data_IF_294551138429
#
_entry.id   IF_294551138429
#
_cell.length_a   1.000
_cell.length_b   1.000
_cell.length_c   1.000
_cell.angle_alpha   90.00
_cell.angle_beta   90.00
_cell.angle_gamma   90.00
#
_symmetry.space_group_name_H-M   'P 1'
#
loop_
_entity.id
_entity.type
_entity.pdbx_description
1 polymer ?
#
# COMPACT_ATOMS: atom_id res chain seq x y z
N UNK A 1 12.35 10.84 2.81
CA UNK A 1 11.98 11.07 4.13
C UNK A 1 10.56 9.96 4.43
N UNK A 2 9.98 10.70 3.69
CA UNK A 2 8.25 9.84 4.52
C UNK A 2 8.23 8.31 3.92
N UNK A 3 9.01 7.78 2.67
CA UNK A 3 8.71 6.56 2.33
C UNK A 3 9.61 5.61 3.44
N UNK A 4 11.01 6.79 4.03
CA UNK A 4 11.60 5.63 4.40
C UNK A 4 10.97 5.05 6.15
N UNK A 5 10.05 6.44 6.43
CA UNK A 5 9.41 5.77 7.53
C UNK A 5 8.06 4.73 7.55
N UNK A 6 7.60 4.66 6.25
CA UNK A 6 6.41 3.65 6.06
C UNK A 6 7.01 2.62 5.50
N UNK A 7 8.40 2.44 5.08
CA UNK A 7 8.58 0.83 5.29
C UNK A 7 9.13 0.10 6.20
N UNK A 8 8.86 0.64 7.31
CA UNK A 8 8.65 -0.55 8.73
C UNK A 8 7.86 -1.23 9.28
N UNK A 9 6.38 0.08 8.86
CA UNK A 9 5.28 -0.80 9.02
C UNK A 9 4.73 -1.47 7.57
N UNK A 10 4.92 -0.98 6.79
CA UNK A 10 4.95 -1.91 5.38
C UNK A 10 5.54 -2.86 5.54
N UNK A 11 6.83 -3.41 5.59
CA UNK A 11 7.56 -4.32 6.07
C UNK A 11 7.14 -5.28 7.00
N UNK A 12 6.41 -4.90 8.37
CA UNK A 12 5.86 -5.80 9.51
C UNK A 12 4.20 -6.06 9.09
N UNK A 13 3.17 -5.51 8.49
CA UNK A 13 2.13 -6.00 7.57
C UNK A 13 2.53 -7.04 6.76
N UNK A 14 4.17 -6.88 5.79
CA UNK A 14 3.86 -8.17 4.69
C UNK A 14 4.42 -9.45 5.59
N UNK A 15 5.33 -8.98 6.47
CA UNK A 15 5.67 -10.26 7.50
C UNK A 15 4.31 -11.22 8.11
N UNK A 16 3.56 -9.86 8.66
CA UNK A 16 2.67 -10.72 9.12
C UNK A 16 1.35 -11.30 8.65
N UNK A 17 1.33 -10.68 7.48
CA UNK A 17 0.27 -11.41 6.25
C UNK A 17 1.09 -12.32 5.44
N UNK A 18 2.20 -13.09 5.94
CA UNK A 18 2.78 -13.66 4.78
C UNK A 18 2.40 -14.81 6.24
N UNK A 19 2.79 -14.36 7.45
CA UNK A 19 2.91 -15.54 8.43
C UNK A 19 1.74 -16.21 9.02
N UNK A 20 0.76 -15.22 9.03
CA UNK A 20 -0.78 -15.37 9.79
C UNK A 20 -1.76 -15.12 8.78
N UNK A 21 -1.54 -14.31 7.68
CA UNK A 21 -2.82 -14.00 7.10
C UNK A 21 -3.77 -12.34 7.73
N UNK A 22 -3.19 -12.00 8.62
CA UNK A 22 -3.48 -10.69 9.41
C UNK A 22 -2.62 -9.60 9.58
N UNK A 23 -3.26 -8.48 8.97
CA UNK A 23 -2.61 -7.26 8.93
C UNK A 23 -2.84 -6.27 10.59
N UNK A 24 -2.22 -6.45 11.27
CA UNK A 24 -2.03 -5.54 12.80
C UNK A 24 -2.44 -4.18 12.67
N UNK A 25 -3.50 -3.73 13.26
CA UNK A 25 -3.87 -2.20 13.40
C UNK A 25 -3.08 -1.21 12.86
N UNK A 26 -1.83 -1.95 14.17
CA UNK A 26 -0.74 -0.67 13.85
C UNK A 26 0.14 -0.03 12.97
N UNK A 27 0.20 -0.97 12.00
CA UNK A 27 0.54 -0.93 10.85
C UNK A 27 0.38 0.10 9.49
N UNK A 28 -1.12 0.12 9.65
CA UNK A 28 -1.92 0.96 8.68
C UNK A 28 -2.27 2.26 9.46
N UNK A 29 -2.62 2.39 11.09
CA UNK A 29 -2.44 3.85 12.03
C UNK A 29 -1.32 4.10 11.58
N UNK A 30 0.19 3.71 12.00
CA UNK A 30 1.25 4.02 11.70
C UNK A 30 1.34 4.54 10.20
N UNK A 31 1.09 4.22 8.99
CA UNK A 31 1.09 5.17 7.95
C UNK A 31 0.21 5.94 7.53
N UNK A 32 -0.63 5.83 8.14
CA UNK A 32 -2.22 6.97 8.11
C UNK A 32 -1.34 8.30 8.85
N UNK A 33 -0.78 7.43 10.55
CA UNK A 33 -0.14 9.36 10.92
C UNK A 33 1.20 9.87 10.28
N UNK A 34 2.06 9.26 9.55
CA UNK A 34 2.94 9.63 9.00
C UNK A 34 2.47 10.57 7.70
N UNK A 35 1.43 9.90 6.32
CA UNK A 35 0.77 10.52 5.81
C UNK A 35 0.50 11.96 6.43
N UNK A 36 -0.39 12.03 7.49
CA UNK A 36 -1.21 13.21 7.96
C UNK A 36 0.02 13.77 8.20
N UNK A 37 1.47 13.73 8.99
CA UNK A 37 2.21 14.52 9.21
C UNK A 37 3.12 14.87 8.17
N UNK A 38 2.98 13.99 7.00
CA UNK A 38 3.44 14.36 5.67
C UNK A 38 3.24 15.33 4.90
N UNK A 39 0.97 15.88 4.97
CA UNK A 39 0.45 16.45 4.40
C UNK A 39 0.57 18.12 5.02
N UNK A 40 1.05 18.10 6.46
CA UNK A 40 1.49 19.32 7.11
C UNK A 40 2.98 19.68 6.56
N UNK A 41 3.30 18.90 6.76
CA UNK A 41 4.98 19.02 6.51
C UNK A 41 5.76 18.96 5.02
N UNK A 42 4.79 18.93 3.76
CA UNK A 42 5.13 18.87 2.85
C UNK A 42 4.38 19.28 1.49
N UNK A 43 3.95 20.32 0.92
CA UNK A 43 3.43 20.41 -0.01
C UNK A 43 2.91 20.02 -1.02
N UNK A 44 3.93 18.60 -1.46
CA UNK A 44 3.91 17.55 -1.99
C UNK A 44 3.92 16.17 -1.36
N UNK A 45 2.80 15.20 -1.81
CA UNK A 45 1.85 15.21 -2.75
C UNK A 45 0.47 16.16 -2.63
N UNK A 46 0.03 16.16 -3.14
CA UNK A 46 -1.57 18.03 -2.97
C UNK A 46 -2.40 17.14 -2.82
N UNK A 47 -3.26 18.28 -1.82
CA UNK A 47 -4.02 17.23 -1.16
C UNK A 47 -5.39 16.34 -1.64
N UNK A 48 -5.92 17.10 -3.11
CA UNK A 48 -6.23 16.44 -4.02
C UNK A 48 -5.97 14.67 -4.16
N UNK A 49 -4.84 14.68 -4.39
CA UNK A 49 -3.97 13.27 -4.67
C UNK A 49 -4.13 12.42 -3.45
N UNK A 50 -3.63 12.92 -2.46
CA UNK A 50 -3.92 11.97 -1.56
C UNK A 50 -5.09 11.86 -0.85
N UNK A 51 -6.64 12.50 -1.41
CA UNK A 51 -7.92 12.53 -1.00
C UNK A 51 -8.07 11.47 -1.98
N UNK A 52 -7.35 11.60 -3.37
CA UNK A 52 -7.89 10.78 -4.15
C UNK A 52 -7.58 9.39 -3.88
N UNK A 53 -5.95 9.08 -3.48
CA UNK A 53 -5.13 7.59 -2.82
C UNK A 53 -5.91 7.67 -1.60
N UNK A 54 -6.51 7.96 -1.18
CA UNK A 54 -7.50 7.97 0.34
C UNK A 54 -8.24 6.59 0.05
N UNK A 55 -9.69 7.56 -0.90
CA UNK A 55 -10.80 7.18 -1.59
C UNK A 55 -10.44 6.15 -2.47
N UNK A 56 -9.96 6.32 -3.67
CA UNK A 56 -9.97 5.07 -4.97
C UNK A 56 -9.83 3.54 -4.33
N UNK A 57 -8.62 3.47 -4.00
CA UNK A 57 -8.14 2.16 -3.88
C UNK A 57 -8.92 1.71 -2.88
N UNK A 58 -9.18 2.12 -1.80
CA UNK A 58 -10.23 1.74 -0.41
C UNK A 58 -11.53 1.50 -1.08
N UNK A 59 -12.12 2.45 -1.71
CA UNK A 59 -13.22 2.42 -2.18
C UNK A 59 -13.41 0.82 -3.07
N UNK A 60 -12.72 0.88 -4.15
CA UNK A 60 -12.03 -0.36 -4.96
C UNK A 60 -12.11 -1.94 -4.36
N UNK A 61 -11.22 -1.84 -3.06
CA UNK A 61 -11.33 -3.03 -2.66
C UNK A 61 -12.09 -3.06 -1.40
N UNK A 62 -12.99 -2.14 -0.92
CA UNK A 62 -14.56 -2.38 -0.27
C UNK A 62 -15.67 -2.85 -1.02
N UNK A 63 -15.86 -2.50 -2.45
CA UNK A 63 -16.83 -3.09 -3.41
C UNK A 63 -16.21 -4.17 -3.50
N UNK A 64 -15.28 -4.47 -4.00
CA UNK A 64 -14.93 -5.52 -4.32
C UNK A 64 -14.78 -7.16 -2.69
N UNK A 65 -15.27 -6.76 -1.86
CA UNK A 65 -15.54 -7.31 -0.33
C UNK A 65 -16.30 -7.59 -0.42
N UNK A 66 -17.36 -6.62 -0.69
CA UNK A 66 -18.90 -6.42 -0.57
C UNK A 66 -19.35 -7.70 -1.91
N UNK A 67 -18.68 -7.26 -2.89
CA UNK A 67 -19.34 -8.52 -4.56
C UNK A 67 -18.90 -9.71 -4.09
N UNK A 68 -17.43 -9.72 -4.33
CA UNK A 68 -16.95 -11.58 -4.50
C UNK A 68 -16.74 -12.03 -2.64
N UNK A 69 -16.45 -11.30 -1.97
CA UNK A 69 -16.26 -11.47 -0.52
C UNK A 69 -14.45 -12.10 -0.74
N UNK A 70 -14.00 -12.09 0.73
CA UNK A 70 -11.75 -12.65 0.27
C UNK A 70 -11.71 -11.43 0.43
N UNK A 71 -11.69 -10.32 0.59
CA UNK A 71 -10.51 -9.17 0.60
C UNK A 71 -10.79 -8.88 2.44
N UNK A 72 -10.36 -8.72 3.00
CA UNK A 72 -9.55 -8.20 4.25
C UNK A 72 -10.11 -7.04 4.71
N UNK A 73 -10.90 -6.68 5.58
CA UNK A 73 -10.90 -4.96 5.95
C UNK A 73 -8.90 -4.71 6.65
N UNK A 74 -8.61 -5.37 6.91
CA UNK A 74 -6.81 -4.71 6.99
C UNK A 74 -6.00 -4.30 5.63
N UNK A 75 -6.73 -5.37 4.99
CA UNK A 75 -6.22 -4.95 2.88
C UNK A 75 -6.60 -3.60 2.57
N UNK A 76 -7.98 -3.34 2.60
CA UNK A 76 -8.30 -2.22 2.72
C UNK A 76 -7.90 -0.75 3.28
N UNK A 77 -8.16 -1.19 4.62
CA UNK A 77 -7.44 -0.09 5.85
C UNK A 77 -5.92 0.47 5.01
N UNK A 78 -5.06 -0.55 5.35
CA UNK A 78 -3.35 -0.75 4.85
C UNK A 78 -3.30 0.03 3.03
N UNK A 79 -4.16 0.50 2.27
CA UNK A 79 -4.17 0.08 0.97
C UNK A 79 -4.54 1.68 0.67
N UNK A 80 -5.70 1.98 1.63
CA UNK A 80 -6.28 3.32 1.89
C UNK A 80 -5.08 4.23 2.83
N UNK A 81 -5.03 3.85 3.78
CA UNK A 81 -3.70 4.45 4.26
C UNK A 81 -2.58 5.11 3.57
N UNK A 82 -1.69 3.49 2.74
CA UNK A 82 -0.58 3.87 2.03
C UNK A 82 -1.05 4.83 0.32
N UNK A 83 -2.53 4.89 0.11
CA UNK A 83 -2.85 6.04 -0.82
C UNK A 83 -2.88 7.23 -0.51
N UNK A 84 -3.56 7.75 1.51
CA UNK A 84 -3.07 8.89 1.62
C UNK A 84 -1.78 9.58 1.98
N UNK A 85 -0.80 8.17 1.92
CA UNK A 85 0.58 8.80 2.65
C UNK A 85 1.38 9.28 1.37
N UNK A 86 1.06 8.14 0.65
CA UNK A 86 2.12 8.51 -1.10
C UNK A 86 1.45 9.02 -2.44
N UNK A 87 -0.23 9.09 -1.63
CA UNK A 87 -0.92 9.76 -3.34
C UNK A 87 -1.11 8.89 -4.12
N UNK A 88 -2.54 9.12 -5.04
CA UNK A 88 -3.15 8.27 -6.19
C UNK A 88 -2.21 7.43 -7.33
N UNK A 89 -1.40 8.21 -7.77
CA UNK A 89 -0.09 8.42 -8.78
C UNK A 89 0.80 7.38 -8.30
N UNK A 90 1.41 7.34 -7.08
CA UNK A 90 2.69 6.81 -6.16
C UNK A 90 1.87 5.21 -6.22
N UNK A 91 0.94 5.48 -5.60
CA UNK A 91 -0.06 4.09 -5.40
C UNK A 91 0.20 3.43 -6.37
N UNK A 92 -0.61 3.68 -7.22
CA UNK A 92 -0.80 3.48 -8.65
C UNK A 92 0.38 2.71 -9.27
N UNK A 93 1.54 3.05 -9.17
CA UNK A 93 2.70 2.65 -10.29
C UNK A 93 3.47 1.88 -8.94
N UNK A 94 3.27 1.68 -7.62
CA UNK A 94 3.44 0.79 -6.16
C UNK A 94 2.49 -0.64 -6.82
N UNK A 95 1.16 -0.31 -6.67
CA UNK A 95 0.46 -1.66 -7.57
C UNK A 95 0.73 -1.79 -8.44
N UNK A 96 0.96 -1.68 -9.90
CA UNK A 96 1.67 -2.12 -10.83
C UNK A 96 2.58 -2.38 -10.94
N UNK A 97 3.44 -2.47 -10.17
CA UNK A 97 5.07 -3.31 -9.60
C UNK A 97 4.48 -4.47 -9.11
N UNK A 98 3.55 -4.44 -8.23
CA UNK A 98 2.92 -5.34 -7.26
C UNK A 98 2.07 -6.57 -8.28
N UNK A 99 1.40 -5.85 -9.05
CA UNK A 99 0.46 -6.99 -9.97
C UNK A 99 1.13 -7.98 -10.46
N UNK A 100 2.62 -8.36 -11.09
CA UNK A 100 2.76 -9.40 -12.24
C UNK A 100 3.27 -10.35 -10.95
N UNK A 101 4.29 -10.02 -9.63
CA UNK A 101 4.55 -11.18 -8.52
C UNK A 101 3.24 -11.46 -7.84
N UNK A 102 2.45 -10.95 -7.98
CA UNK A 102 0.73 -11.61 -7.38
C UNK A 102 -0.10 -12.56 -8.32
N UNK A 103 -0.07 -11.62 -9.47
CA UNK A 103 -0.10 -12.62 -10.82
C UNK A 103 -0.29 -14.42 -10.73
N UNK A 104 1.57 -14.44 -10.85
CA UNK A 104 2.19 -15.36 -10.66
C UNK A 104 2.05 -16.33 -9.75
N UNK A 105 2.05 -15.64 -8.31
CA UNK A 105 2.14 -16.44 -7.38
C UNK A 105 0.30 -16.60 -7.23
N UNK A 106 -0.50 -16.06 -8.07
CA UNK A 106 -2.17 -16.34 -7.93
C UNK A 106 -1.77 -17.34 -8.70
N UNK A 107 -1.44 -17.64 -9.76
CA UNK A 107 -1.82 -18.72 -10.48
C UNK A 107 -0.80 -20.29 -10.30
N UNK A 108 0.15 -19.88 -9.47
CA UNK A 108 1.35 -20.97 -9.12
C UNK A 108 0.18 -21.72 -8.33
N UNK A 109 -0.47 -21.06 -6.80
CA UNK A 109 -0.51 -21.66 -5.61
C UNK A 109 -1.81 -21.74 -5.93
N UNK A 110 -2.97 -21.21 -7.01
CA UNK A 110 -4.29 -21.52 -7.12
C UNK A 110 -5.40 -21.50 -6.13
N UNK A 111 -4.76 -21.31 -4.63
CA UNK A 111 -5.35 -20.27 -3.60
C UNK A 111 -5.88 -19.07 -3.85
N UNK A 112 -7.15 -18.79 -3.25
CA UNK A 112 -8.41 -17.63 -3.23
C UNK A 112 -7.76 -16.50 -2.50
N UNK A 113 -7.08 -16.67 -1.59
CA UNK A 113 -6.09 -15.29 -1.16
C UNK A 113 -5.15 -15.48 -0.91
N UNK A 114 -4.98 -13.90 -1.79
CA UNK A 114 -3.18 -13.54 -1.95
C UNK A 114 -2.66 -12.58 -0.99
N UNK A 115 -1.63 -12.74 -0.50
CA UNK A 115 -1.56 -11.80 0.49
C UNK A 115 -0.70 -10.70 0.32
N UNK A 116 -1.75 -9.83 0.32
CA UNK A 116 -1.77 -8.47 -0.89
C UNK A 116 -0.76 -7.02 0.41
N UNK A 117 -0.62 -7.29 1.06
CA UNK A 117 0.37 -6.78 1.78
C UNK A 117 1.97 -7.23 1.16
N UNK A 118 1.88 -8.22 1.46
CA UNK A 118 3.31 -8.95 0.37
C UNK A 118 3.70 -7.98 -0.94
N UNK A 119 2.98 -8.53 -1.63
CA UNK A 119 3.07 -7.61 -2.67
C UNK A 119 2.93 -6.36 -2.75
N UNK A 120 2.40 -5.22 -1.77
CA UNK A 120 2.08 -4.32 -1.70
C UNK A 120 3.66 -3.73 -1.12
N UNK A 121 4.28 -4.58 -0.41
CA UNK A 121 5.48 -3.91 0.33
C UNK A 121 6.67 -4.07 -1.05
N UNK A 122 6.42 -5.20 -2.10
CA UNK A 122 7.61 -4.90 -3.28
C UNK A 122 7.09 -4.30 -4.32
N UNK A 123 6.49 -3.96 -4.20
CA UNK A 123 5.67 -2.54 -5.30
C UNK A 123 6.08 -1.51 -4.87
N UNK A 124 6.33 -1.40 -3.14
CA UNK A 124 7.09 -0.15 -2.51
C UNK A 124 8.32 -0.03 -2.84
N UNK A 125 9.30 -0.90 -2.62
CA UNK A 125 10.48 -0.68 -2.91
C UNK A 125 10.69 -0.58 -4.42
N UNK A 126 10.33 -1.48 -5.43
CA UNK A 126 10.43 -1.28 -6.34
C UNK A 126 10.39 0.21 -6.57
N UNK A 127 8.97 0.87 -6.35
CA UNK A 127 9.04 2.20 -6.14
C UNK A 127 10.03 3.52 -5.46
N UNK A 128 9.94 2.83 -4.26
CA UNK A 128 11.06 3.37 -4.11
C UNK A 128 12.89 3.30 -4.45
N UNK A 129 13.24 1.79 -5.05
CA UNK A 129 14.81 2.03 -5.51
C UNK A 129 14.39 2.60 -7.19
N UNK A 130 13.50 2.93 -7.34
CA UNK A 130 13.46 3.94 -8.70
C UNK A 130 13.79 5.37 -8.86
N UNK A 131 12.78 5.81 -7.66
CA UNK A 131 13.02 7.38 -6.98
C UNK A 131 14.75 7.56 -6.54
N UNK A 132 15.02 6.38 -5.62
CA UNK A 132 16.19 6.51 -5.47
C UNK A 132 17.56 7.02 -6.70
N UNK A 133 17.29 6.01 -7.40
CA UNK A 133 17.78 5.65 -8.73
C UNK A 133 18.24 7.08 -9.62
N UNK A 134 17.04 7.50 -9.76
CA UNK A 134 16.77 8.95 -10.53
C UNK A 134 16.90 10.28 -9.41
N UNK A 135 17.48 10.05 -8.04
CA UNK A 135 17.90 11.10 -7.21
C UNK A 135 16.87 11.74 -6.88
N UNK A 136 15.42 11.36 -7.54
CA UNK A 136 14.19 12.23 -6.94
C UNK A 136 14.43 12.28 -5.35
N UNK A 137 14.82 12.32 -4.65
CA UNK A 137 14.52 12.52 -2.76
C UNK A 137 14.79 13.60 -2.81
N UNK A 138 13.76 14.86 -3.16
CA UNK A 138 13.77 15.44 -2.63
C UNK A 138 13.07 15.66 -1.10
#
# INVERSE_FOLDING_TARGET
MVLLLCAIPLLWAAVMDYRKRIIPDWTWIAIWLIGIASAFLLPFPALYERIAGLLLPGLCLLLLAMRYGGVGGGDIKLTAAAGFCFGLNALAAILFFALPPACVYAAATRQRSVPLAVFLCIGFFMYAGILFIYGLTC
#
